data_IF_311712377534
#
_entry.id   IF_311712377534
#
_cell.length_a   1.000
_cell.length_b   1.000
_cell.length_c   1.000
_cell.angle_alpha   90.00
_cell.angle_beta   90.00
_cell.angle_gamma   90.00
#
_symmetry.space_group_name_H-M   'P 1'
#
loop_
_entity.id
_entity.type
_entity.pdbx_description
1 polymer ?
#
# COMPACT_ATOMS: atom_id res chain seq x y z
N UNK A 1 -10.23 6.52 -25.17
CA UNK A 1 -11.01 6.32 -26.79
C UNK A 1 -12.14 6.13 -26.35
N UNK A 2 -13.19 5.51 -26.88
CA UNK A 2 -14.55 5.31 -26.31
C UNK A 2 -14.42 4.13 -25.66
N UNK A 3 -14.75 3.60 -24.78
CA UNK A 3 -14.85 2.41 -23.96
C UNK A 3 -16.23 1.44 -24.88
N UNK A 4 -16.41 0.10 -25.06
CA UNK A 4 -17.12 -1.01 -25.63
C UNK A 4 -18.30 -1.07 -24.49
N UNK A 5 -19.43 -1.43 -24.74
CA UNK A 5 -20.28 -1.52 -23.41
C UNK A 5 -19.72 -3.38 -22.47
N UNK A 6 -19.06 -4.04 -23.22
CA UNK A 6 -18.27 -4.59 -21.96
C UNK A 6 -17.19 -4.53 -21.60
N UNK A 7 -16.49 -3.73 -22.45
CA UNK A 7 -14.98 -2.82 -21.29
C UNK A 7 -15.87 -2.23 -20.21
N UNK A 8 -16.47 -1.45 -20.17
CA UNK A 8 -17.47 -0.83 -19.40
C UNK A 8 -18.00 -2.01 -18.21
N UNK A 9 -18.34 -2.29 -18.86
CA UNK A 9 -18.69 -4.10 -17.43
C UNK A 9 -17.43 -4.32 -16.86
N UNK A 10 -16.28 -4.60 -17.40
CA UNK A 10 -15.43 -5.58 -16.99
C UNK A 10 -14.52 -5.02 -15.78
N UNK A 11 -14.31 -3.45 -16.04
CA UNK A 11 -13.73 -2.22 -15.09
C UNK A 11 -14.41 -2.46 -13.65
N UNK A 12 -13.18 -3.10 -12.75
CA UNK A 12 -12.85 -2.79 -11.54
C UNK A 12 -12.75 -1.35 -10.78
N UNK A 13 -12.23 -0.42 -11.50
CA UNK A 13 -12.11 1.07 -11.41
C UNK A 13 -12.44 2.12 -12.07
N UNK A 14 -12.60 2.90 -11.95
CA UNK A 14 -13.15 4.07 -13.00
C UNK A 14 -11.74 4.35 -14.14
N UNK A 15 -11.95 4.77 -15.06
CA UNK A 15 -11.24 5.19 -16.15
C UNK A 15 -9.93 5.93 -15.99
N UNK A 16 -8.46 5.77 -16.35
CA UNK A 16 -7.67 5.83 -16.49
C UNK A 16 -7.07 7.35 -16.93
N UNK A 17 -7.29 8.96 -15.78
CA UNK A 17 -6.98 9.84 -16.44
C UNK A 17 -5.77 10.53 -17.06
N UNK A 18 -5.45 9.45 -17.52
CA UNK A 18 -3.61 9.45 -18.55
C UNK A 18 -4.30 10.34 -19.84
N UNK A 19 -4.04 11.18 -21.03
CA UNK A 19 -4.21 11.81 -21.61
C UNK A 19 -3.34 11.70 -22.99
N UNK A 20 -1.86 11.17 -22.53
CA UNK A 20 -0.98 11.25 -23.56
C UNK A 20 -0.92 10.00 -24.18
N UNK A 21 0.01 9.73 -25.46
CA UNK A 21 0.65 8.09 -26.12
C UNK A 21 1.34 7.74 -25.28
N UNK A 22 1.32 6.66 -24.75
CA UNK A 22 2.26 5.92 -23.91
C UNK A 22 3.90 5.31 -24.89
N UNK A 23 4.74 5.83 -24.63
CA UNK A 23 6.39 6.08 -25.50
C UNK A 23 6.55 4.19 -25.57
N UNK A 24 5.81 3.23 -24.70
CA UNK A 24 6.31 1.99 -24.54
C UNK A 24 5.43 0.98 -24.43
N UNK A 25 5.03 0.12 -24.88
CA UNK A 25 3.49 -1.13 -23.88
C UNK A 25 4.39 -2.37 -24.06
N UNK A 26 4.77 -2.57 -23.16
CA UNK A 26 4.81 -4.42 -22.01
C UNK A 26 3.32 -5.15 -21.88
N UNK A 27 3.70 -6.70 -22.08
CA UNK A 27 2.42 -7.45 -21.89
C UNK A 27 3.66 -8.06 -21.08
N UNK A 28 2.86 -8.59 -19.94
CA UNK A 28 3.55 -9.39 -18.94
C UNK A 28 2.35 -10.31 -18.13
N UNK A 29 2.82 -11.20 -17.22
CA UNK A 29 2.02 -12.44 -16.68
C UNK A 29 1.64 -13.26 -17.48
N UNK A 30 1.10 -14.54 -17.36
CA UNK A 30 1.08 -15.78 -17.72
C UNK A 30 0.32 -15.47 -19.68
N UNK A 31 -0.59 -14.81 -19.78
CA UNK A 31 -0.60 -14.88 -21.41
C UNK A 31 0.23 -14.17 -21.86
N UNK A 32 1.08 -13.37 -21.44
CA UNK A 32 2.31 -12.60 -21.76
C UNK A 32 3.26 -13.65 -23.24
N UNK A 33 3.24 -15.60 -22.29
CA UNK A 33 4.14 -16.28 -23.21
C UNK A 33 3.39 -16.19 -24.97
N UNK A 34 1.83 -16.11 -24.49
CA UNK A 34 0.83 -16.76 -26.20
C UNK A 34 1.34 -15.47 -26.93
N UNK A 35 1.26 -14.44 -26.29
CA UNK A 35 1.41 -12.94 -27.16
C UNK A 35 3.21 -13.03 -27.71
N UNK A 36 4.14 -13.15 -26.96
CA UNK A 36 5.35 -13.31 -27.34
C UNK A 36 5.75 -14.87 -28.38
N UNK A 37 4.86 -15.84 -27.93
CA UNK A 37 5.04 -17.25 -28.61
C UNK A 37 5.72 -17.97 -28.15
N UNK A 38 6.07 -18.38 -26.71
CA UNK A 38 7.15 -18.86 -26.25
C UNK A 38 6.28 -20.16 -25.75
N UNK A 39 4.88 -20.00 -25.26
CA UNK A 39 3.80 -20.73 -24.94
C UNK A 39 2.91 -21.23 -26.45
N UNK A 40 2.28 -22.61 -26.19
CA UNK A 40 1.28 -23.01 -27.24
C UNK A 40 0.50 -23.92 -26.70
N UNK A 41 1.30 -24.88 -25.66
CA UNK A 41 -0.07 -25.75 -24.78
C UNK A 41 -1.25 -25.47 -24.36
N UNK A 42 -2.29 -25.50 -24.09
CA UNK A 42 -3.87 -25.48 -23.65
C UNK A 42 -3.84 -26.34 -22.33
N UNK A 43 -4.11 -24.76 -21.34
CA UNK A 43 -4.57 -25.45 -20.02
C UNK A 43 -6.01 -25.94 -19.91
N UNK A 44 -7.14 -25.15 -20.70
CA UNK A 44 -8.25 -25.52 -20.84
C UNK A 44 -8.54 -24.44 -20.57
N UNK A 45 -8.05 -22.86 -20.35
CA UNK A 45 -8.66 -21.81 -20.44
C UNK A 45 -8.42 -20.95 -21.57
N UNK A 46 -9.22 -19.64 -20.99
CA UNK A 46 -9.36 -18.47 -22.64
C UNK A 46 -7.43 -18.00 -22.67
N UNK A 47 -6.64 -18.58 -22.11
CA UNK A 47 -5.00 -17.72 -22.45
C UNK A 47 -4.59 -17.72 -23.72
N UNK A 48 -4.45 -18.68 -24.64
CA UNK A 48 -4.18 -18.86 -26.13
C UNK A 48 -5.21 -17.84 -26.63
N UNK A 49 -6.51 -18.02 -26.90
CA UNK A 49 -7.52 -16.90 -27.51
C UNK A 49 -7.06 -15.89 -27.28
N UNK A 50 -6.69 -15.21 -25.83
CA UNK A 50 -6.94 -13.87 -25.44
C UNK A 50 -5.54 -13.35 -26.52
N UNK A 51 -4.37 -14.23 -25.99
CA UNK A 51 -2.73 -14.07 -26.41
C UNK A 51 -2.91 -14.12 -28.01
N UNK A 52 -3.57 -14.88 -28.65
CA UNK A 52 -3.75 -14.98 -29.86
C UNK A 52 -4.25 -13.81 -30.76
N UNK A 53 -5.23 -13.00 -29.95
CA UNK A 53 -6.09 -11.61 -30.12
C UNK A 53 -5.32 -10.60 -29.78
N UNK A 54 -4.90 -10.52 -28.57
CA UNK A 54 -4.06 -9.44 -28.30
C UNK A 54 -2.81 -9.15 -29.53
N UNK A 55 -2.29 -10.71 -29.65
CA UNK A 55 -0.93 -10.33 -30.47
C UNK A 55 -1.74 -9.88 -32.02
N UNK A 56 -2.95 -9.99 -32.52
CA UNK A 56 -3.17 -9.50 -33.74
C UNK A 56 -3.34 -8.46 -33.43
N UNK A 57 -3.91 -7.67 -32.13
CA UNK A 57 -3.70 -6.29 -31.92
C UNK A 57 -2.66 -5.64 -32.10
N UNK A 58 -1.73 -5.73 -31.87
CA UNK A 58 -0.22 -5.10 -31.39
C UNK A 58 0.32 -5.06 -32.58
N UNK A 59 0.15 -5.55 -33.40
CA UNK A 59 0.57 -5.46 -34.78
C UNK A 59 -0.31 -4.61 -35.63
N UNK A 60 -1.35 -3.89 -35.33
CA UNK A 60 -2.25 -2.62 -35.35
C UNK A 60 -1.79 -1.40 -34.47
N UNK A 61 -0.92 -1.48 -33.27
CA UNK A 61 -0.76 -0.43 -32.82
C UNK A 61 0.60 0.25 -33.13
N UNK A 62 0.20 1.39 -32.96
CA UNK A 62 1.12 2.79 -33.39
C UNK A 62 2.23 2.95 -31.80
N UNK A 63 2.05 2.40 -31.49
CA UNK A 63 2.76 2.13 -30.05
C UNK A 63 4.54 1.05 -30.14
N UNK A 64 5.65 1.41 -29.29
CA UNK A 64 6.46 0.33 -29.57
C UNK A 64 6.09 -0.60 -28.72
N UNK A 65 6.45 -2.01 -28.71
CA UNK A 65 6.03 -3.18 -28.33
C UNK A 65 7.67 -3.58 -27.83
N UNK A 66 7.48 -3.60 -26.45
CA UNK A 66 9.09 -4.61 -25.92
C UNK A 66 9.14 -5.61 -25.25
N UNK A 67 9.35 -6.50 -25.35
CA UNK A 67 9.54 -7.87 -24.75
C UNK A 67 9.69 -7.27 -23.30
N UNK A 68 9.70 -7.94 -22.16
CA UNK A 68 10.76 -7.71 -21.12
C UNK A 68 11.54 -8.94 -20.36
N UNK A 69 12.28 -8.84 -19.71
CA UNK A 69 13.29 -10.24 -19.79
C UNK A 69 12.35 -11.23 -19.32
N UNK A 70 11.30 -10.80 -17.93
CA UNK A 70 11.05 -11.53 -17.25
C UNK A 70 9.21 -12.18 -17.21
N UNK A 71 8.80 -11.76 -18.29
CA UNK A 71 7.78 -12.23 -18.77
C UNK A 71 6.55 -12.68 -17.82
N UNK A 72 6.29 -13.96 -17.57
CA UNK A 72 5.50 -14.86 -16.72
C UNK A 72 6.04 -14.29 -15.52
N UNK A 73 7.32 -14.13 -15.04
CA UNK A 73 7.91 -13.87 -13.97
C UNK A 73 7.79 -12.62 -13.60
N UNK A 74 7.75 -11.57 -14.26
CA UNK A 74 7.31 -10.21 -14.34
C UNK A 74 6.85 -9.83 -13.27
N UNK A 75 5.14 -10.88 -12.99
CA UNK A 75 4.32 -10.40 -11.42
C UNK A 75 5.08 -10.35 -10.74
N UNK A 76 5.69 -12.07 -11.21
CA UNK A 76 6.20 -12.83 -9.54
C UNK A 76 7.47 -12.11 -8.64
N UNK A 77 8.70 -11.45 -9.64
CA UNK A 77 9.66 -10.73 -8.95
C UNK A 77 9.09 -9.48 -8.51
N UNK A 78 8.21 -8.63 -9.63
CA UNK A 78 7.62 -7.43 -8.84
C UNK A 78 6.96 -7.87 -7.36
N UNK A 79 6.29 -8.64 -7.34
CA UNK A 79 5.84 -9.44 -5.40
C UNK A 79 6.35 -10.10 -4.67
N UNK A 80 7.70 -10.61 -5.63
CA UNK A 80 8.50 -10.92 -4.40
C UNK A 80 9.55 -10.07 -3.94
N UNK A 81 9.11 -8.64 -4.41
CA UNK A 81 10.33 -7.93 -3.23
C UNK A 81 9.78 -8.23 -1.84
N UNK A 82 10.99 -8.15 -0.93
CA UNK A 82 10.66 -7.85 0.01
C UNK A 82 12.09 -6.87 0.33
N UNK A 83 11.94 -5.96 1.25
CA UNK A 83 13.32 -4.76 2.17
C UNK A 83 13.29 -5.23 3.43
N UNK A 84 14.29 -5.49 3.49
CA UNK A 84 14.56 -5.14 5.11
C UNK A 84 15.01 -3.31 5.27
N UNK A 85 14.61 -3.12 5.81
CA UNK A 85 14.85 -1.21 6.79
C UNK A 85 14.14 -1.64 8.26
N UNK A 86 15.31 -0.10 8.79
CA UNK A 86 15.22 -0.47 10.56
C UNK A 86 14.99 0.61 10.46
N UNK A 87 13.94 1.34 11.61
CA UNK A 87 13.29 2.40 11.59
C UNK A 87 14.25 3.16 12.96
N UNK A 88 14.34 3.92 13.14
CA UNK A 88 15.23 5.30 13.93
C UNK A 88 14.85 4.86 15.41
N UNK A 89 15.38 5.41 16.23
CA UNK A 89 15.46 5.11 17.32
C UNK A 89 14.12 5.83 18.37
N UNK A 90 13.77 7.21 17.43
CA UNK A 90 12.71 7.87 17.48
C UNK A 90 11.32 7.36 17.86
N UNK A 91 10.84 6.67 17.99
CA UNK A 91 9.93 5.44 18.06
C UNK A 91 8.55 5.65 19.36
N UNK A 92 7.63 5.40 18.86
CA UNK A 92 6.93 5.03 19.79
C UNK A 92 5.66 4.04 20.18
N UNK A 93 6.12 2.96 21.11
CA UNK A 93 5.24 1.88 20.96
C UNK A 93 4.36 2.15 22.51
N UNK A 94 3.60 1.84 22.45
CA UNK A 94 2.90 2.26 23.74
C UNK A 94 2.46 1.31 24.36
N UNK A 95 2.76 -0.23 24.29
CA UNK A 95 3.40 -1.59 25.25
C UNK A 95 4.02 -2.26 24.70
N UNK A 96 5.51 -3.09 24.78
CA UNK A 96 5.98 -3.77 24.11
C UNK A 96 5.70 -5.11 23.79
N UNK A 97 4.08 -5.47 24.34
CA UNK A 97 3.47 -6.45 23.81
C UNK A 97 2.68 -6.53 22.75
N UNK A 98 2.72 -5.40 22.04
CA UNK A 98 1.64 -4.99 20.82
C UNK A 98 2.75 -5.70 19.74
N UNK A 99 3.84 -6.08 19.89
CA UNK A 99 5.30 -6.83 19.50
C UNK A 99 5.57 -7.77 18.93
N UNK A 100 5.92 -9.20 18.48
CA UNK A 100 5.69 -8.08 17.30
C UNK A 100 4.55 -8.46 16.43
N UNK A 101 4.19 -7.53 15.32
CA UNK A 101 3.19 -7.91 14.47
C UNK A 101 3.85 -8.47 13.18
N UNK A 102 3.25 -9.17 12.01
CA UNK A 102 3.16 -9.76 11.17
C UNK A 102 2.21 -9.45 10.14
N UNK A 103 2.87 -9.45 8.59
CA UNK A 103 1.92 -9.32 7.55
C UNK A 103 0.38 -7.79 7.72
N UNK A 104 0.80 -7.02 8.15
CA UNK A 104 -0.06 -6.02 8.50
C UNK A 104 0.14 -5.43 6.94
N UNK A 105 -1.01 -5.24 6.49
CA UNK A 105 -1.76 -4.32 4.87
C UNK A 105 -1.10 -3.05 5.39
N UNK A 106 -0.34 -2.24 4.61
CA UNK A 106 -0.52 -0.93 4.14
C UNK A 106 -1.08 -0.02 3.76
N UNK A 107 -1.74 0.82 4.43
CA UNK A 107 -2.69 1.53 3.50
C UNK A 107 -1.77 2.61 3.26
N UNK A 108 -2.02 3.10 2.35
CA UNK A 108 -1.47 4.60 1.96
C UNK A 108 -1.67 5.83 1.50
N UNK A 109 -2.64 6.74 2.50
CA UNK A 109 -3.19 7.51 1.97
C UNK A 109 -2.62 8.73 0.58
N UNK A 110 -3.60 9.03 -0.67
CA UNK A 110 -2.63 10.09 -1.42
C UNK A 110 -3.39 11.17 -1.75
N UNK A 111 -1.97 12.19 -0.62
CA UNK A 111 -2.24 13.71 -0.77
C UNK A 111 -2.71 14.31 -1.97
N UNK A 112 -3.20 15.28 -2.53
CA UNK A 112 -2.71 16.02 -3.74
C UNK A 112 -2.30 17.41 -3.66
N UNK A 113 -1.89 17.86 -2.27
CA UNK A 113 -1.55 18.63 -1.80
C UNK A 113 -0.41 18.36 -0.27
N UNK A 114 0.83 19.30 -0.26
CA UNK A 114 1.13 19.40 0.90
C UNK A 114 0.56 19.84 2.24
N UNK A 115 -0.42 21.47 1.34
CA UNK A 115 -1.41 22.00 2.53
C UNK A 115 -2.60 21.49 2.76
N UNK A 116 -2.52 20.91 3.79
CA UNK A 116 -3.98 20.10 4.06
C UNK A 116 -4.64 20.67 4.76
N UNK A 117 -6.40 20.39 4.60
CA UNK A 117 -7.48 20.56 5.95
C UNK A 117 -7.65 19.33 6.34
N UNK A 118 -7.86 19.40 8.15
CA UNK A 118 -8.03 18.09 8.41
C UNK A 118 -9.55 17.23 7.71
N UNK A 119 -10.53 17.97 7.12
CA UNK A 119 -11.35 16.90 6.54
C UNK A 119 -10.61 16.59 5.63
N UNK A 120 -9.58 17.03 4.88
CA UNK A 120 -8.77 16.51 3.74
C UNK A 120 -8.02 15.14 3.90
N UNK A 121 -7.42 15.49 5.13
CA UNK A 121 -6.95 14.38 5.78
C UNK A 121 -7.99 12.89 6.11
N UNK A 122 -8.86 13.46 6.72
CA UNK A 122 -10.14 11.95 7.25
C UNK A 122 -10.59 11.57 6.13
N UNK A 123 -10.81 12.36 4.69
CA UNK A 123 -10.86 11.56 3.65
C UNK A 123 -10.46 10.67 2.59
N UNK A 124 -9.65 11.28 2.83
CA UNK A 124 -8.12 10.34 2.23
C UNK A 124 -7.89 9.33 2.61
N UNK A 125 -7.46 9.07 4.34
CA UNK A 125 -7.61 8.06 4.76
C UNK A 125 -8.59 7.04 5.25
N UNK A 126 -9.95 7.71 4.78
CA UNK A 126 -11.56 6.68 4.61
C UNK A 126 -11.09 5.82 3.38
N UNK A 127 -11.14 7.30 2.30
CA UNK A 127 -10.95 6.30 1.00
C UNK A 127 -9.81 4.94 0.81
N UNK A 128 -8.74 5.33 1.31
CA UNK A 128 -7.35 4.63 1.64
C UNK A 128 -8.13 3.49 2.05
N UNK A 129 -8.58 3.51 2.99
CA UNK A 129 -9.39 2.10 3.71
C UNK A 129 -9.86 1.97 3.49
N UNK A 130 -11.10 1.96 2.86
CA UNK A 130 -12.24 1.46 2.20
C UNK A 130 -11.76 0.79 0.53
N UNK A 131 -10.82 1.21 0.40
CA UNK A 131 -9.75 0.64 -1.01
C UNK A 131 -9.07 -1.15 -1.08
N UNK A 132 -8.98 -1.33 0.48
CA UNK A 132 -8.42 -2.00 0.97
C UNK A 132 -9.24 -3.39 1.48
N UNK A 133 -10.55 -3.08 1.58
CA UNK A 133 -11.66 -3.44 1.73
C UNK A 133 -11.43 -4.16 3.90
N UNK A 134 -10.85 -3.03 4.39
CA UNK A 134 -10.34 -3.37 5.71
C UNK A 134 -11.87 -2.85 6.93
N UNK A 135 -12.04 -3.73 7.41
CA UNK A 135 -12.78 -2.95 8.72
C UNK A 135 -11.93 -2.75 10.04
N UNK A 136 -12.01 -1.45 10.11
CA UNK A 136 -10.69 -0.75 11.80
C UNK A 136 -11.02 -1.19 12.77
N UNK A 137 -12.32 -1.60 13.14
CA UNK A 137 -12.62 -2.79 14.68
C UNK A 137 -12.00 -3.38 14.74
N UNK A 138 -12.17 -4.62 13.52
CA UNK A 138 -11.47 -5.58 13.48
C UNK A 138 -9.74 -5.86 12.79
N UNK A 139 -9.72 -5.45 11.87
CA UNK A 139 -8.42 -5.68 10.80
C UNK A 139 -7.55 -5.14 11.44
N UNK A 140 -6.04 -5.68 11.62
CA UNK A 140 -5.15 -4.81 11.96
C UNK A 140 -4.68 -4.76 10.75
N UNK A 141 -4.09 -3.31 10.60
CA UNK A 141 -3.33 -2.68 9.44
C UNK A 141 -2.47 -1.55 10.05
N UNK A 142 -1.56 -0.95 9.26
CA UNK A 142 -0.39 -0.07 9.19
C UNK A 142 -1.14 1.07 8.02
N UNK A 143 -1.03 2.44 8.45
CA UNK A 143 -0.75 3.62 8.13
C UNK A 143 0.22 4.27 7.65
N UNK A 144 0.55 4.29 6.48
CA UNK A 144 1.74 4.84 5.53
C UNK A 144 1.82 6.37 5.21
N UNK A 145 2.36 7.06 5.81
CA UNK A 145 2.72 8.52 5.16
C UNK A 145 3.96 8.65 4.89
N UNK A 146 3.82 9.57 3.70
CA UNK A 146 5.15 9.78 2.44
C UNK A 146 5.52 11.05 2.71
N UNK A 147 6.86 11.42 2.82
CA UNK A 147 7.55 12.50 3.26
C UNK A 147 6.94 13.60 2.86
N UNK A 148 6.55 13.82 1.59
CA UNK A 148 5.54 14.84 0.62
C UNK A 148 4.75 15.21 1.71
N UNK A 149 4.01 14.57 2.59
CA UNK A 149 3.16 14.99 3.59
C UNK A 149 3.84 15.90 4.83
N UNK A 150 4.82 15.60 5.06
CA UNK A 150 5.72 15.68 6.20
C UNK A 150 6.80 16.93 5.25
N UNK A 151 6.75 17.72 4.51
CA UNK A 151 7.61 18.56 4.19
C UNK A 151 8.51 19.59 5.73
N UNK A 152 7.58 19.83 6.33
CA UNK A 152 8.19 20.31 8.17
C UNK A 152 7.55 20.21 9.14
N UNK A 153 8.25 19.07 9.68
CA UNK A 153 7.93 18.46 11.07
C UNK A 153 7.29 19.57 12.13
N UNK A 154 6.24 19.93 12.14
CA UNK A 154 6.07 21.29 13.69
C UNK A 154 4.99 20.88 13.98
N UNK A 155 4.74 21.17 15.60
CA UNK A 155 4.20 20.76 16.56
C UNK A 155 2.52 21.10 16.29
N UNK A 156 1.71 21.85 15.34
CA UNK A 156 0.66 22.40 14.25
C UNK A 156 0.58 21.26 13.58
N UNK A 157 1.41 20.67 12.70
CA UNK A 157 1.34 19.65 12.04
C UNK A 157 0.99 17.86 12.29
N UNK A 158 1.70 18.29 13.32
CA UNK A 158 1.53 16.60 13.95
C UNK A 158 0.13 16.79 14.64
N UNK A 159 -0.06 17.39 15.56
CA UNK A 159 -1.54 17.92 16.21
C UNK A 159 -2.38 17.62 15.15
N UNK A 160 -2.48 18.19 14.03
CA UNK A 160 -3.45 18.32 13.18
C UNK A 160 -3.69 16.27 12.37
N UNK A 161 -2.68 15.89 12.23
CA UNK A 161 -2.50 15.00 11.84
C UNK A 161 -3.28 13.66 12.56
N UNK A 162 -2.82 13.90 14.21
CA UNK A 162 -2.90 13.37 15.10
C UNK A 162 -4.04 13.45 15.16
N UNK A 163 -4.75 14.14 15.47
CA UNK A 163 -6.58 14.62 15.35
C UNK A 163 -7.55 13.89 14.03
N UNK A 164 -6.65 14.18 12.76
CA UNK A 164 -7.72 13.77 11.54
C UNK A 164 -7.35 11.79 11.57
N UNK A 165 -6.47 11.46 11.68
CA UNK A 165 -6.24 9.95 11.97
C UNK A 165 -7.13 9.59 12.93
N UNK A 166 -7.31 10.04 14.10
CA UNK A 166 -7.88 9.33 15.25
C UNK A 166 -9.51 9.55 14.90
N UNK A 167 -9.81 10.72 14.11
CA UNK A 167 -11.58 10.95 13.43
C UNK A 167 -11.68 9.80 12.17
N UNK A 168 -10.68 9.67 11.77
CA UNK A 168 -10.76 8.97 10.29
C UNK A 168 -11.06 6.99 11.00
N UNK A 169 -10.75 7.13 11.91
CA UNK A 169 -10.53 5.81 12.57
C UNK A 169 -11.71 5.32 13.36
N UNK A 170 -11.68 6.63 14.25
CA UNK A 170 -12.73 6.52 15.06
C UNK A 170 -14.44 6.01 14.15
N UNK A 171 -14.43 6.71 13.23
CA UNK A 171 -15.77 6.87 12.51
C UNK A 171 -16.88 7.05 13.46
N UNK A 172 -18.31 6.30 13.95
CA UNK A 172 -19.05 5.85 15.07
C UNK A 172 -18.72 5.22 16.21
N UNK A 173 -18.17 4.41 16.29
CA UNK A 173 -17.89 3.10 17.14
C UNK A 173 -16.47 3.59 17.75
N UNK A 174 -15.79 2.69 18.77
CA UNK A 174 -14.44 2.46 19.37
C UNK A 174 -13.63 1.79 18.79
N UNK A 175 -12.51 2.29 18.28
CA UNK A 175 -10.93 2.06 17.86
C UNK A 175 -10.91 0.54 18.92
N UNK A 176 -10.70 -0.21 18.08
CA UNK A 176 -10.67 -1.86 18.73
C UNK A 176 -9.34 -2.39 18.46
N UNK A 177 -8.50 -2.00 17.85
CA UNK A 177 -7.65 -2.40 17.23
C UNK A 177 -6.41 -1.47 17.83
N UNK A 178 -5.28 -2.19 17.44
CA UNK A 178 -3.80 -1.80 17.59
C UNK A 178 -3.99 -0.41 16.32
N UNK A 179 -3.43 0.73 16.85
CA UNK A 179 -3.00 1.62 15.43
C UNK A 179 -1.63 1.55 15.18
N UNK A 180 -1.61 1.44 13.76
CA UNK A 180 0.07 1.37 13.35
C UNK A 180 0.24 2.83 12.89
N UNK A 181 0.92 3.37 13.00
CA UNK A 181 1.29 4.88 12.04
C UNK A 181 2.60 4.52 11.70
N UNK A 182 3.22 4.63 10.53
CA UNK A 182 4.65 4.74 9.68
C UNK A 182 4.94 5.72 8.98
N UNK A 183 5.77 6.33 9.24
CA UNK A 183 6.17 7.39 8.19
C UNK A 183 7.35 8.01 7.98
N UNK A 184 7.71 8.23 6.90
CA UNK A 184 9.08 8.60 5.79
C UNK A 184 9.75 9.26 6.65
N UNK A 185 9.19 10.47 7.32
CA UNK A 185 9.87 11.47 7.97
C UNK A 185 10.16 11.09 9.41
N UNK A 186 11.23 11.63 10.32
CA UNK A 186 11.75 11.61 11.80
C UNK A 186 10.82 12.08 12.48
N UNK A 187 9.42 11.60 12.51
CA UNK A 187 7.94 12.29 13.45
C UNK A 187 7.65 11.17 14.51
N UNK A 188 8.52 10.09 14.23
CA UNK A 188 7.01 8.65 14.82
C UNK A 188 6.98 9.02 16.26
N UNK A 189 8.07 9.23 16.94
CA UNK A 189 8.03 9.69 18.56
C UNK A 189 7.06 11.12 18.68
N UNK A 190 7.06 11.54 17.95
CA UNK A 190 6.38 12.92 17.87
C UNK A 190 4.97 12.85 17.94
N UNK A 191 4.24 12.31 16.65
CA UNK A 191 3.19 12.08 16.59
C UNK A 191 2.72 11.68 18.04
N UNK A 192 3.41 10.08 17.96
CA UNK A 192 3.20 8.97 19.16
C UNK A 192 2.81 9.60 20.30
N UNK A 193 3.63 10.59 20.83
CA UNK A 193 3.16 11.38 22.40
C UNK A 193 1.87 12.26 21.89
N UNK A 194 1.67 12.94 20.67
CA UNK A 194 0.71 14.04 21.01
C UNK A 194 -0.73 12.89 20.80
N UNK A 195 -0.87 11.96 20.47
CA UNK A 195 -1.76 10.99 20.20
C UNK A 195 -1.97 10.71 21.82
N UNK A 196 -0.68 9.51 22.22
CA UNK A 196 -0.98 9.39 23.61
C UNK A 196 -1.19 10.60 24.70
N UNK A 197 -0.57 11.31 24.57
CA UNK A 197 -1.30 12.33 25.92
C UNK A 197 -1.88 13.35 25.55
N UNK A 198 -2.40 13.49 24.43
CA UNK A 198 -3.64 14.53 24.26
C UNK A 198 -4.65 14.78 23.00
N UNK A 199 -4.45 13.43 22.56
CA UNK A 199 -5.34 13.09 21.69
C UNK A 199 -6.64 11.74 21.73
N UNK A 200 -6.03 10.73 21.98
CA UNK A 200 -6.36 9.70 22.68
C UNK A 200 -5.67 8.13 23.43
N UNK A 201 -5.45 9.48 24.77
CA UNK A 201 -5.05 8.92 26.21
C UNK A 201 -5.28 6.77 25.44
N UNK A 202 -4.31 6.15 26.15
CA UNK A 202 -4.61 4.76 26.41
C UNK A 202 -5.18 3.57 25.00
N UNK A 203 -4.71 4.49 23.72
CA UNK A 203 -4.83 3.55 22.84
C UNK A 203 -3.37 3.17 22.66
N UNK A 204 -4.06 1.38 21.90
CA UNK A 204 -2.76 0.78 21.49
C UNK A 204 -1.78 1.36 20.30
N UNK A 205 -0.97 1.98 20.38
CA UNK A 205 -0.41 2.41 19.52
C UNK A 205 0.71 2.21 18.44
N UNK A 206 1.34 1.82 17.66
CA UNK A 206 2.72 1.42 17.24
C UNK A 206 2.78 2.92 16.14
N UNK A 207 4.26 3.85 16.78
CA UNK A 207 4.69 4.87 16.00
C UNK A 207 5.79 4.82 15.29
N UNK A 208 5.86 4.42 13.96
CA UNK A 208 7.12 4.15 13.93
C UNK A 208 7.82 5.03 12.36
N UNK A 209 9.15 5.79 12.35
CA UNK A 209 9.47 6.54 11.20
C UNK A 209 11.06 6.06 10.55
N UNK A 210 11.00 6.46 9.68
CA UNK A 210 12.16 6.61 8.62
C UNK A 210 12.25 5.40 7.75
N UNK A 211 10.68 5.17 7.94
CA UNK A 211 10.73 3.73 6.78
C UNK A 211 9.78 4.22 5.56
N UNK A 212 10.34 3.97 4.36
CA UNK A 212 9.33 4.16 3.37
C UNK A 212 8.50 2.82 2.97
N UNK A 213 6.84 2.90 3.00
CA UNK A 213 6.18 1.97 2.75
C UNK A 213 5.08 2.42 0.83
N UNK A 214 4.88 1.86 0.52
CA UNK A 214 4.22 1.90 -0.27
C UNK A 214 2.59 1.33 0.09
N UNK A 215 1.63 2.00 -1.05
CA UNK A 215 0.14 1.12 -0.83
C UNK A 215 0.17 -0.11 -1.27
N UNK A 216 -0.36 -1.13 -0.60
CA UNK A 216 -0.34 -2.38 -0.94
C UNK A 216 0.54 -3.37 -0.58
N UNK A 217 1.48 -2.50 0.33
CA UNK A 217 2.89 -3.19 0.61
C UNK A 217 2.15 -4.18 1.68
N UNK A 218 3.03 -5.20 2.20
CA UNK A 218 3.09 -5.90 3.66
C UNK A 218 4.16 -5.44 4.39
N UNK A 219 3.34 -4.91 5.68
CA UNK A 219 4.95 -4.95 7.04
C UNK A 219 4.82 -6.29 7.91
N UNK A 220 5.61 -6.59 8.44
CA UNK A 220 6.31 -6.78 9.73
C UNK A 220 7.25 -5.84 10.30
N UNK A 221 6.95 -5.75 11.55
CA UNK A 221 7.30 -5.05 12.52
C UNK A 221 7.83 -5.97 13.41
N UNK A 222 8.91 -5.81 13.43
CA UNK A 222 9.64 -7.10 14.45
C UNK A 222 10.06 -6.30 16.48
N UNK A 223 10.54 -7.07 17.09
CA UNK A 223 10.80 -6.88 18.81
C UNK A 223 11.73 -5.77 18.55
N UNK A 224 12.09 -4.65 19.71
CA UNK A 224 12.92 -3.30 19.56
C UNK A 224 14.36 -4.47 19.83
N UNK A 225 15.54 -3.89 19.06
CA UNK A 225 16.64 -4.59 19.28
C UNK A 225 17.46 -4.09 19.40
N UNK A 226 18.79 -4.61 20.19
CA UNK A 226 20.10 -3.77 20.81
C UNK A 226 19.74 -2.56 21.53
N UNK A 227 20.89 -2.54 22.22
CA UNK A 227 20.81 -1.11 23.37
C UNK A 227 20.28 0.03 22.83
N UNK A 228 19.71 0.63 21.85
CA UNK A 228 19.53 1.47 21.34
C UNK A 228 17.82 1.09 20.76
N UNK A 229 17.45 -0.19 20.94
CA UNK A 229 15.89 -0.35 20.65
C UNK A 229 15.43 -0.22 19.69
N UNK A 230 16.14 -0.13 18.26
CA UNK A 230 16.28 -0.40 17.25
C UNK A 230 14.55 -1.30 16.40
N UNK A 231 14.15 -1.06 15.86
CA UNK A 231 12.94 -1.99 15.13
C UNK A 231 13.38 -2.26 14.15
N UNK A 232 13.42 -3.74 13.61
CA UNK A 232 13.51 -4.70 12.31
C UNK A 232 12.39 -4.34 11.88
N UNK A 233 12.27 -3.91 10.70
CA UNK A 233 11.17 -4.17 9.71
C UNK A 233 11.04 -4.67 8.23
N UNK A 234 10.16 -5.25 8.11
CA UNK A 234 10.26 -6.13 6.65
C UNK A 234 8.99 -5.92 6.04
N UNK A 235 9.46 -5.18 4.78
CA UNK A 235 8.18 -4.87 3.79
C UNK A 235 7.96 -5.94 2.73
N UNK A 236 7.09 -6.22 2.31
CA UNK A 236 6.99 -7.54 1.54
C UNK A 236 5.88 -7.01 0.60
N UNK A 237 5.97 -6.90 -1.16
CA UNK A 237 4.85 -6.72 -1.81
C UNK A 237 4.17 -8.11 -1.90
N UNK A 238 3.64 -8.71 -0.95
CA UNK A 238 2.97 -10.05 -1.04
C UNK A 238 3.37 -11.00 -0.02
N UNK A 239 2.00 -11.30 0.84
CA UNK A 239 1.56 -12.46 1.98
C UNK A 239 0.80 -13.76 1.23
N UNK A 240 1.91 -14.56 1.30
CA UNK A 240 0.71 -15.63 0.93
C UNK A 240 -0.06 -16.58 2.82
N UNK A 241 -1.44 -16.48 2.60
CA UNK A 241 -1.65 -17.15 3.76
C UNK A 241 -1.98 -18.27 3.87
N UNK A 242 -1.28 -18.76 5.69
CA UNK A 242 -0.32 -19.90 5.57
C UNK A 242 -1.43 -20.96 5.61
N UNK A 243 -2.95 -20.96 5.65
CA UNK A 243 -3.80 -21.61 5.64
C UNK A 243 -5.28 -21.85 5.19
N UNK A 244 -5.79 -22.52 4.59
CA UNK A 244 -6.92 -22.75 3.93
C UNK A 244 -7.65 -23.18 5.43
N UNK A 245 -9.00 -22.10 5.34
CA UNK A 245 -9.73 -22.77 6.56
C UNK A 245 -10.55 -24.00 5.94
N UNK A 246 -10.08 -24.89 6.68
CA UNK A 246 -10.94 -26.05 6.36
C UNK A 246 -11.72 -25.86 6.82
#
# INVERSE_FOLDING_TARGET
GDLSPLTERLMQTPPLRFSGKPDLVVFSGGVSEYIYGYESRSFGDIGIVLGEEIRKRMREMDTLVVEPAERIRATVIGESQYTLQVSGTTNLISSPDLLPMRNLPVVAPLFASSVLTQEEIVDEIRKAIEMHDLDVTIDPFAIAFRRSVINQPSYKLMKKLSEAVITALRGKEKIGGTVVLVFEADIGMGIGRVIQEEVAPGLNLISIDEIKLGDFNYVDIGEPTGDRGFIPVIIKSLVFPTQVKM
#
